data_IF_863570423758
#
_entry.id   IF_863570423758
#
_cell.length_a   1.000
_cell.length_b   1.000
_cell.length_c   1.000
_cell.angle_alpha   90.00
_cell.angle_beta   90.00
_cell.angle_gamma   90.00
#
_symmetry.space_group_name_H-M   'P 1'
#
loop_
_entity.id
_entity.type
_entity.pdbx_description
1 polymer ?
#
# COMPACT_ATOMS: atom_id res chain seq x y z
N UNK A 1 5.28 28.25 7.83
CA UNK A 1 4.73 26.70 6.90
C UNK A 1 3.39 27.25 6.23
N UNK A 2 3.32 27.15 4.56
CA UNK A 2 2.25 27.40 4.12
C UNK A 2 1.89 26.08 3.48
N UNK A 3 0.30 25.49 3.10
CA UNK A 3 0.01 24.94 3.16
C UNK A 3 -0.87 24.97 1.90
N UNK A 4 -0.99 24.75 0.72
CA UNK A 4 -1.78 24.67 -0.48
C UNK A 4 -2.41 22.78 -0.81
N UNK A 5 -3.54 23.00 -0.73
CA UNK A 5 -4.69 21.42 -1.14
C UNK A 5 -4.40 21.57 -2.44
N UNK A 6 -3.93 20.68 -3.22
CA UNK A 6 -4.17 20.81 -4.68
C UNK A 6 -5.08 19.32 -5.48
N UNK A 7 -5.34 18.34 -4.33
CA UNK A 7 -6.40 17.33 -4.46
C UNK A 7 -6.73 16.88 -3.09
N UNK A 8 -8.42 16.54 -3.58
CA UNK A 8 -8.41 16.57 -1.71
C UNK A 8 -10.03 15.43 -2.21
N UNK A 9 -10.42 14.26 -1.47
CA UNK A 9 -11.28 13.40 -1.84
C UNK A 9 -10.71 12.31 -2.92
N UNK A 10 -9.36 12.17 -3.11
CA UNK A 10 -9.37 11.44 -4.53
C UNK A 10 -8.47 9.80 -3.83
N UNK A 11 -8.46 8.94 -4.80
CA UNK A 11 -7.01 8.26 -4.67
C UNK A 11 -5.82 8.70 -5.44
N UNK A 12 -4.50 8.08 -4.38
CA UNK A 12 -3.36 8.21 -4.93
C UNK A 12 -2.23 7.34 -5.11
N UNK A 13 -1.84 7.14 -5.89
CA UNK A 13 -1.28 6.05 -6.18
C UNK A 13 0.33 6.62 -6.53
N UNK A 14 1.66 6.76 -5.96
CA UNK A 14 2.87 7.33 -6.40
C UNK A 14 3.72 6.00 -6.50
N UNK A 15 4.91 6.48 -7.74
CA UNK A 15 5.58 5.86 -8.46
C UNK A 15 6.84 6.95 -7.95
N UNK A 16 7.60 6.63 -6.85
CA UNK A 16 8.94 7.79 -6.88
C UNK A 16 9.74 7.33 -8.00
N UNK A 17 10.22 6.05 -8.23
CA UNK A 17 11.15 5.85 -9.31
C UNK A 17 11.53 6.89 -10.63
N UNK A 18 9.57 6.63 -10.84
CA UNK A 18 9.61 7.50 -12.39
C UNK A 18 9.04 8.86 -11.87
N UNK A 19 9.11 8.98 -10.68
CA UNK A 19 8.39 10.67 -10.25
C UNK A 19 7.26 11.10 -10.99
N UNK A 20 6.22 9.77 -10.59
CA UNK A 20 4.97 10.34 -11.03
C UNK A 20 3.56 9.98 -10.12
N UNK A 21 3.08 11.16 -9.95
CA UNK A 21 1.96 10.38 -8.89
C UNK A 21 0.63 10.59 -9.96
N UNK A 22 0.27 9.37 -9.69
CA UNK A 22 -1.59 9.30 -10.10
C UNK A 22 -2.78 9.84 -9.27
N UNK A 23 -3.64 10.01 -9.70
CA UNK A 23 -4.89 10.77 -9.02
C UNK A 23 -5.80 10.35 -10.01
N UNK A 24 -6.69 9.05 -9.40
CA UNK A 24 -7.62 8.74 -9.34
C UNK A 24 -9.04 9.55 -8.56
N UNK A 25 -10.39 9.31 -8.89
CA UNK A 25 -11.41 9.68 -7.66
C UNK A 25 -11.96 8.35 -6.79
N UNK A 26 -12.39 8.73 -5.87
CA UNK A 26 -12.58 7.54 -4.77
C UNK A 26 -13.42 6.30 -5.52
N UNK A 27 -14.26 6.36 -6.45
CA UNK A 27 -14.83 5.21 -7.15
C UNK A 27 -13.85 4.63 -7.61
N UNK A 28 -12.76 4.95 -8.22
CA UNK A 28 -11.81 4.26 -8.85
C UNK A 28 -11.16 3.31 -8.25
N UNK A 29 -10.26 2.15 -8.38
CA UNK A 29 -9.20 1.43 -7.78
C UNK A 29 -8.26 1.78 -9.04
N UNK A 30 -7.00 1.44 -7.76
CA UNK A 30 -5.52 1.52 -9.01
C UNK A 30 -5.31 -0.11 -9.45
N UNK A 31 -5.36 -0.32 -10.05
CA UNK A 31 -4.47 -1.71 -10.93
C UNK A 31 -2.83 -1.46 -10.73
N UNK A 32 -2.07 -1.44 -9.61
CA UNK A 32 -0.43 -1.36 -9.97
C UNK A 32 -0.05 -1.97 -8.49
N UNK A 33 1.01 -2.16 -8.71
CA UNK A 33 1.92 -2.69 -7.63
C UNK A 33 2.58 -1.50 -6.73
N UNK A 34 2.35 -0.19 -6.82
CA UNK A 34 2.75 1.19 -6.16
C UNK A 34 2.15 1.33 -5.03
N UNK A 35 3.02 1.83 -4.03
CA UNK A 35 1.85 2.36 -2.94
C UNK A 35 0.66 3.34 -3.15
N UNK A 36 -0.23 2.84 -2.54
CA UNK A 36 -2.03 3.35 -2.80
C UNK A 36 -2.33 4.06 -1.34
N UNK A 37 -2.03 5.23 -1.77
CA UNK A 37 -3.44 5.65 -0.57
C UNK A 37 -4.78 6.52 -1.24
N UNK A 38 -5.63 5.47 -0.33
CA UNK A 38 -7.26 5.87 -0.71
C UNK A 38 -7.56 6.98 0.40
N UNK A 39 -8.47 7.70 -0.29
CA UNK A 39 -9.25 8.75 0.80
C UNK A 39 -8.09 9.80 0.99
N UNK A 40 -7.53 10.19 0.00
CA UNK A 40 -6.16 10.57 0.39
C UNK A 40 -6.19 12.26 -0.85
N UNK A 41 -5.48 13.28 0.30
CA UNK A 41 -5.29 14.83 0.07
C UNK A 41 -4.07 14.72 -0.70
N UNK A 42 -3.53 15.33 -1.87
CA UNK A 42 -2.94 15.71 -1.92
C UNK A 42 -2.35 17.43 -1.66
N UNK A 43 -1.38 17.75 -0.90
CA UNK A 43 -0.79 18.41 -0.21
C UNK A 43 0.40 19.33 -0.84
N UNK A 44 0.31 20.42 -1.56
CA UNK A 44 1.55 21.37 -1.73
C UNK A 44 2.22 22.26 -0.74
N UNK A 45 3.08 22.01 0.15
CA UNK A 45 4.06 22.26 1.13
C UNK A 45 5.14 23.24 1.14
N UNK A 46 5.47 24.10 1.64
CA UNK A 46 6.57 24.91 1.98
C UNK A 46 7.66 24.87 3.21
N UNK A 47 8.60 24.53 2.95
CA UNK A 47 9.85 24.62 4.33
C UNK A 47 10.21 25.89 4.41
N UNK A 48 11.24 26.29 5.66
CA UNK A 48 11.49 26.96 6.18
C UNK A 48 12.38 28.09 5.24
N UNK A 49 13.21 27.08 4.51
CA UNK A 49 14.38 27.39 3.66
C UNK A 49 13.60 28.01 2.49
N UNK A 50 12.29 27.80 2.19
CA UNK A 50 11.67 28.73 0.76
C UNK A 50 11.57 27.49 -0.23
N UNK A 51 11.91 26.23 -0.22
CA UNK A 51 11.71 24.76 -1.21
C UNK A 51 10.14 24.36 -0.25
N UNK A 52 9.85 24.12 -1.67
CA UNK A 52 8.38 23.43 -1.77
C UNK A 52 8.87 22.10 -1.75
N UNK A 53 7.46 21.41 -1.43
CA UNK A 53 7.37 19.80 -1.88
C UNK A 53 6.11 19.31 -1.63
N UNK A 54 5.99 17.79 -1.92
CA UNK A 54 4.20 17.32 -2.01
C UNK A 54 4.26 16.54 -0.92
N UNK A 55 3.80 16.34 -0.21
CA UNK A 55 2.71 15.81 0.76
C UNK A 55 1.40 14.72 0.19
N UNK A 56 1.39 13.46 0.62
CA UNK A 56 0.17 12.54 0.74
C UNK A 56 -0.59 12.33 1.82
N UNK A 57 -1.59 12.99 2.46
CA UNK A 57 -2.46 12.46 3.54
C UNK A 57 -3.31 12.00 3.09
N UNK A 58 -3.77 10.62 4.03
CA UNK A 58 -4.30 9.49 3.91
C UNK A 58 -4.41 8.21 3.97
N UNK A 59 -5.32 7.56 3.97
CA UNK A 59 -5.20 5.93 4.36
C UNK A 59 -4.10 4.81 3.33
N UNK A 60 -3.08 4.52 3.95
CA UNK A 60 -2.32 3.06 3.38
C UNK A 60 -2.70 1.59 3.87
N UNK A 61 -3.10 0.31 2.81
CA UNK A 61 -3.06 -0.75 3.08
C UNK A 61 -2.14 -1.53 3.23
N UNK A 62 -1.30 -2.22 4.05
CA UNK A 62 -0.52 -3.02 3.87
C UNK A 62 -1.00 -4.79 4.38
N UNK A 63 -0.47 -5.05 3.56
CA UNK A 63 -0.61 -6.75 3.24
C UNK A 63 0.64 -7.48 3.60
N UNK A 64 0.40 -8.19 4.91
CA UNK A 64 1.96 -8.64 5.17
C UNK A 64 1.45 -10.39 5.34
N UNK A 65 1.85 -10.70 4.80
CA UNK A 65 2.12 -12.56 4.17
C UNK A 65 2.78 -13.14 4.95
N UNK A 66 2.69 -14.08 6.19
CA UNK A 66 3.79 -14.95 6.52
C UNK A 66 3.11 -16.69 6.15
N UNK A 67 4.14 -17.35 5.85
CA UNK A 67 4.19 -18.50 5.40
C UNK A 67 4.75 -19.33 6.25
N UNK A 68 4.18 -20.08 7.44
CA UNK A 68 5.44 -21.20 7.87
C UNK A 68 6.35 -21.02 8.57
N UNK A 69 6.16 -19.75 9.24
CA UNK A 69 7.64 -19.00 9.88
C UNK A 69 7.20 -19.48 11.34
N UNK A 70 8.30 -20.47 11.77
CA UNK A 70 8.85 -21.26 12.49
C UNK A 70 10.00 -20.86 13.55
N UNK A 71 9.45 -20.80 15.13
CA UNK A 71 10.69 -21.01 15.90
C UNK A 71 10.10 -22.08 17.37
N UNK A 72 11.38 -22.09 18.21
CA UNK A 72 11.27 -22.97 19.03
C UNK A 72 10.96 -22.04 20.46
N UNK A 73 11.18 -20.67 20.56
CA UNK A 73 10.35 -19.87 21.31
C UNK A 73 9.92 -18.64 21.12
N UNK A 74 8.67 -18.46 21.50
CA UNK A 74 7.56 -18.05 21.30
C UNK A 74 8.09 -16.32 20.97
N UNK A 75 8.96 -15.51 22.08
CA UNK A 75 8.97 -14.40 22.23
C UNK A 75 9.58 -13.64 21.25
N UNK A 76 10.81 -15.01 20.61
CA UNK A 76 11.31 -14.64 19.45
C UNK A 76 10.16 -14.54 18.05
N UNK A 77 9.28 -15.36 18.01
CA UNK A 77 8.47 -15.19 16.60
C UNK A 77 7.50 -14.15 16.67
N UNK A 78 7.32 -13.68 18.16
CA UNK A 78 6.56 -12.41 18.65
C UNK A 78 7.30 -11.35 17.77
N UNK A 79 8.32 -11.11 17.85
CA UNK A 79 9.03 -10.19 17.11
C UNK A 79 9.27 -9.35 15.91
N UNK A 80 8.34 -10.94 14.88
CA UNK A 80 8.55 -10.92 14.14
C UNK A 80 7.13 -10.72 12.95
N UNK A 81 6.09 -11.41 13.89
CA UNK A 81 4.85 -11.99 13.54
C UNK A 81 3.84 -11.31 14.68
N UNK A 82 2.48 -11.05 13.79
CA UNK A 82 1.53 -11.09 14.97
C UNK A 82 1.26 -12.23 15.80
N UNK A 83 1.01 -11.66 16.97
CA UNK A 83 0.25 -12.84 18.36
C UNK A 83 -0.85 -13.76 17.82
N UNK A 84 -1.63 -13.33 16.88
CA UNK A 84 -3.05 -13.63 16.22
C UNK A 84 -2.71 -15.07 15.28
N UNK A 85 -1.67 -14.96 14.65
CA UNK A 85 -1.17 -15.66 13.58
C UNK A 85 -0.25 -16.88 14.22
N UNK A 86 0.14 -16.71 15.31
CA UNK A 86 0.86 -17.44 16.20
C UNK A 86 0.32 -18.73 16.30
N UNK A 87 0.41 -20.21 16.09
CA UNK A 87 0.24 -21.49 16.53
C UNK A 87 1.03 -22.07 17.22
N UNK A 88 1.29 -22.70 18.05
CA UNK A 88 1.84 -23.53 19.10
C UNK A 88 1.36 -25.00 18.41
N UNK A 89 2.73 -25.69 17.98
CA UNK A 89 2.49 -26.99 17.29
C UNK A 89 3.53 -28.16 18.76
N UNK A 90 2.44 -28.78 18.71
CA UNK A 90 3.64 -29.89 19.50
C UNK A 90 3.93 -31.26 18.65
N UNK A 91 5.28 -31.21 18.36
CA UNK A 91 5.52 -32.49 17.50
C UNK A 91 5.59 -34.33 18.38
N UNK A 92 5.73 -35.14 17.30
CA UNK A 92 5.66 -36.40 17.69
C UNK A 92 6.80 -36.90 19.33
N UNK A 93 7.78 -35.86 19.35
CA UNK A 93 8.82 -36.82 20.34
C UNK A 93 8.33 -35.73 21.54
N UNK A 94 6.83 -34.91 21.77
CA UNK A 94 6.90 -33.92 22.78
C UNK A 94 7.56 -32.83 22.29
N UNK A 95 8.45 -32.76 21.62
CA UNK A 95 8.91 -30.56 21.38
C UNK A 95 7.83 -29.93 21.00
N UNK A 96 7.79 -28.89 21.77
CA UNK A 96 6.91 -27.93 21.61
C UNK A 96 7.49 -26.56 20.41
N UNK A 97 6.86 -26.53 19.20
CA UNK A 97 7.44 -25.06 18.21
C UNK A 97 6.11 -24.76 18.08
N UNK A 98 6.43 -23.19 17.73
CA UNK A 98 5.45 -22.36 17.61
C UNK A 98 5.50 -22.06 15.87
N UNK A 99 4.58 -22.15 15.41
CA UNK A 99 4.47 -21.35 13.90
C UNK A 99 3.62 -20.65 13.45
N UNK A 100 3.93 -19.60 12.18
CA UNK A 100 3.30 -18.45 12.29
C UNK A 100 2.85 -18.46 10.64
N UNK A 101 1.23 -18.46 10.65
CA UNK A 101 0.90 -18.57 8.69
C UNK A 101 -0.55 -17.94 8.83
N UNK A 102 -0.33 -17.34 8.12
CA UNK A 102 -1.50 -16.48 7.41
C UNK A 102 -1.30 -15.05 6.67
N UNK A 103 -1.92 -14.32 6.53
CA UNK A 103 -2.47 -13.00 5.97
C UNK A 103 -2.64 -11.54 7.26
N UNK A 104 -2.05 -10.69 6.97
CA UNK A 104 -2.77 -9.68 8.30
C UNK A 104 -2.41 -8.49 7.17
N UNK A 105 -3.94 -7.99 7.34
CA UNK A 105 -3.95 -6.70 6.54
C UNK A 105 -3.78 -5.41 7.96
N UNK A 106 -3.62 -4.90 7.31
CA UNK A 106 -3.24 -3.34 8.16
C UNK A 106 -3.86 -2.19 7.94
N UNK A 107 -4.27 -0.98 8.24
CA UNK A 107 -5.08 -0.03 7.57
C UNK A 107 -4.24 0.85 7.97
N UNK A 108 -3.50 1.87 8.03
CA UNK A 108 -2.99 3.05 8.62
C UNK A 108 -3.39 4.22 7.97
N UNK A 109 -4.04 5.61 9.23
CA UNK A 109 -3.86 6.61 8.25
C UNK A 109 -2.10 7.30 8.53
N UNK A 110 -1.59 7.76 7.36
CA UNK A 110 -0.84 8.19 7.43
C UNK A 110 -0.70 9.74 6.18
N UNK A 111 0.94 10.39 6.52
CA UNK A 111 1.11 11.50 5.72
C UNK A 111 2.72 10.88 5.46
N UNK A 112 2.51 11.46 4.14
CA UNK A 112 3.71 10.89 3.06
C UNK A 112 4.15 12.19 2.58
N UNK A 113 5.61 12.41 3.19
CA UNK A 113 6.73 13.84 2.34
C UNK A 113 7.10 12.66 1.42
N UNK A 114 7.25 13.53 0.34
CA UNK A 114 7.45 13.03 -1.55
C UNK A 114 8.96 13.52 -1.56
N UNK A 115 9.70 12.47 -1.87
CA UNK A 115 11.30 12.28 -1.97
C UNK A 115 12.07 13.25 -2.66
N UNK A 116 11.16 13.68 -3.84
CA UNK A 116 11.51 14.76 -4.86
C UNK A 116 10.81 16.17 -4.87
N UNK A 117 10.63 16.59 -3.86
CA UNK A 117 9.95 18.06 -3.90
C UNK A 117 8.79 17.73 -4.41
N UNK A 118 8.55 18.86 -5.64
CA UNK A 118 7.44 19.49 -6.54
C UNK A 118 8.26 18.64 -7.93
N UNK A 119 9.04 18.18 -8.03
CA UNK A 119 9.29 17.35 -9.44
C UNK A 119 8.80 16.09 -9.30
N UNK A 120 7.46 15.79 -10.03
CA UNK A 120 6.92 14.52 -10.22
C UNK A 120 5.91 15.57 -11.07
N UNK A 121 5.39 14.15 -12.16
CA UNK A 121 4.27 14.69 -13.04
C UNK A 121 3.18 13.98 -12.67
N UNK A 122 2.10 14.84 -12.45
CA UNK A 122 0.60 14.63 -11.77
C UNK A 122 0.10 13.92 -12.92
N UNK A 123 -0.69 13.09 -13.03
CA UNK A 123 -1.80 12.15 -14.13
C UNK A 123 -3.04 12.24 -13.20
N UNK A 124 -3.77 13.06 -13.60
CA UNK A 124 -5.23 13.04 -13.46
C UNK A 124 -6.09 11.90 -14.40
N UNK A 125 -7.10 11.38 -13.73
CA UNK A 125 -7.59 10.26 -14.22
C UNK A 125 -8.88 11.02 -14.03
N UNK A 126 -9.88 11.28 -14.72
CA UNK A 126 -11.52 11.81 -14.78
C UNK A 126 -12.69 11.09 -15.02
N UNK A 127 -12.57 10.12 -15.52
CA UNK A 127 -13.32 8.88 -15.68
C UNK A 127 -12.93 7.62 -16.33
N UNK A 128 -13.04 6.13 -16.16
CA UNK A 128 -13.13 5.12 -16.85
C UNK A 128 -14.03 5.14 -18.04
N UNK A 129 -13.32 5.12 -19.44
CA UNK A 129 -14.39 4.90 -20.39
C UNK A 129 -15.12 3.34 -20.54
N UNK A 130 -15.89 3.10 -20.54
CA UNK A 130 -16.44 2.03 -20.43
C UNK A 130 -15.89 0.89 -21.87
N UNK A 131 -15.08 0.05 -21.83
CA UNK A 131 -14.42 -0.88 -22.51
C UNK A 131 -15.32 -2.11 -22.75
N UNK A 132 -15.68 -2.32 -23.61
CA UNK A 132 -16.21 -3.41 -23.59
C UNK A 132 -15.22 -4.42 -24.49
N UNK A 133 -14.70 -5.27 -23.52
CA UNK A 133 -13.62 -6.32 -23.83
C UNK A 133 -14.36 -7.66 -24.11
N UNK A 134 -14.37 -7.85 -25.46
CA UNK A 134 -14.59 -9.44 -25.77
C UNK A 134 -13.57 -10.04 -25.00
N UNK A 135 -13.40 -11.11 -24.87
CA UNK A 135 -13.09 -11.82 -24.15
C UNK A 135 -12.16 -13.43 -25.40
N UNK A 136 -11.28 -13.14 -25.41
CA UNK A 136 -10.90 -14.32 -26.77
C UNK A 136 -10.60 -15.67 -25.93
N UNK A 137 -11.80 -16.20 -26.12
CA UNK A 137 -11.94 -17.60 -25.41
C UNK A 137 -10.70 -18.51 -26.15
N UNK A 138 -9.82 -18.81 -25.69
CA UNK A 138 -8.66 -19.72 -25.74
C UNK A 138 -9.45 -21.02 -25.82
N UNK A 139 -9.32 -21.64 -27.78
CA UNK A 139 -10.23 -22.48 -27.63
C UNK A 139 -8.47 -23.28 -27.40
N UNK A 140 -8.82 -24.20 -26.65
CA UNK A 140 -8.15 -25.42 -25.80
C UNK A 140 -8.91 -26.87 -26.95
N UNK A 141 -7.98 -26.89 -27.89
CA UNK A 141 -8.07 -27.71 -28.88
C UNK A 141 -7.05 -29.09 -28.33
N UNK A 142 -7.80 -30.43 -28.21
CA UNK A 142 -7.45 -31.44 -27.75
C UNK A 142 -6.13 -31.93 -27.95
#
# INVERSE_FOLDING_TARGET
MSLIVRYEDVNISINEDQKIILINPLSERFYTNDDVYENATLLRLKEENGEDYYAISGRIRFVNVFNNETERNYNKLLLRTPAELIKKKIGIFGGIKYVADGVMHRELDVIYNCKHGTNYQIIERTQILPTTFQSVEAYDAC
#
